data_IF_169906827398
#
_entry.id   IF_169906827398
#
_cell.length_a   1.000
_cell.length_b   1.000
_cell.length_c   1.000
_cell.angle_alpha   90.00
_cell.angle_beta   90.00
_cell.angle_gamma   90.00
#
_symmetry.space_group_name_H-M   'P 1'
#
loop_
_entity.id
_entity.type
_entity.pdbx_description
1 polymer ?
#
# COMPACT_ATOMS: atom_id res chain seq x y z
N UNK A 1 -26.09 7.63 -8.08
CA UNK A 1 -24.64 7.54 -8.48
C UNK A 1 -25.46 7.97 -9.81
N UNK A 2 -24.27 8.88 -10.30
CA UNK A 2 -24.69 9.37 -11.78
C UNK A 2 -24.36 8.24 -13.08
N UNK A 3 -24.87 8.25 -14.12
CA UNK A 3 -24.61 7.72 -14.91
C UNK A 3 -22.88 7.58 -15.62
N UNK A 4 -22.83 9.30 -15.74
CA UNK A 4 -21.78 9.67 -16.05
C UNK A 4 -20.81 9.42 -15.16
N UNK A 5 -20.71 9.72 -14.08
CA UNK A 5 -19.66 9.12 -12.95
C UNK A 5 -19.38 7.58 -13.04
N UNK A 6 -20.18 6.87 -13.54
CA UNK A 6 -20.05 5.05 -13.96
C UNK A 6 -19.09 5.16 -14.93
N UNK A 7 -19.49 5.30 -15.81
CA UNK A 7 -18.68 5.63 -17.35
C UNK A 7 -17.32 6.01 -17.07
N UNK A 8 -17.32 7.48 -16.31
CA UNK A 8 -16.08 7.46 -16.00
C UNK A 8 -15.09 6.51 -15.32
N UNK A 9 -15.54 5.99 -14.59
CA UNK A 9 -15.03 4.85 -13.35
C UNK A 9 -14.82 3.79 -14.08
N UNK A 10 -15.66 3.78 -15.39
CA UNK A 10 -15.15 2.11 -15.92
C UNK A 10 -13.91 2.42 -17.06
N UNK A 11 -14.31 3.48 -17.59
CA UNK A 11 -12.63 4.36 -18.84
C UNK A 11 -11.89 4.01 -17.81
N UNK A 12 -11.56 4.68 -16.56
CA UNK A 12 -10.31 4.67 -15.54
C UNK A 12 -10.21 3.33 -15.34
N UNK A 13 -10.64 2.12 -15.13
CA UNK A 13 -10.49 0.94 -14.99
C UNK A 13 -10.25 0.28 -16.03
N UNK A 14 -11.07 -0.03 -17.21
CA UNK A 14 -10.08 -0.03 -17.97
C UNK A 14 -9.15 0.12 -18.82
N UNK A 15 -8.88 1.28 -18.44
CA UNK A 15 -7.52 1.88 -18.85
C UNK A 15 -6.01 1.60 -18.26
N UNK A 16 -6.66 1.16 -17.33
CA UNK A 16 -5.76 0.35 -15.79
C UNK A 16 -5.33 -0.89 -16.31
N UNK A 17 -6.22 -1.29 -16.62
CA UNK A 17 -6.15 -3.10 -17.03
C UNK A 17 -5.18 -3.28 -18.11
N UNK A 18 -5.57 -1.90 -19.24
CA UNK A 18 -4.48 -2.12 -20.38
C UNK A 18 -3.10 -1.61 -20.16
N UNK A 19 -3.18 -1.16 -19.29
CA UNK A 19 -1.60 -0.56 -18.94
C UNK A 19 -0.74 -1.73 -18.02
N UNK A 20 -1.56 -2.42 -17.23
CA UNK A 20 -1.16 -3.78 -16.62
C UNK A 20 -0.70 -5.23 -17.56
N UNK A 21 -1.51 -5.04 -18.57
CA UNK A 21 -1.40 -5.97 -19.30
C UNK A 21 -0.58 -5.58 -20.93
N UNK A 22 0.06 -4.71 -20.93
CA UNK A 22 0.82 -4.23 -21.25
C UNK A 22 2.26 -4.09 -21.00
N UNK A 23 2.32 -3.97 -19.46
CA UNK A 23 3.92 -4.56 -18.78
C UNK A 23 3.60 -5.86 -18.78
N UNK A 24 3.26 -6.87 -18.97
CA UNK A 24 2.92 -8.31 -18.70
C UNK A 24 3.65 -8.88 -20.17
N UNK A 25 3.28 -8.03 -21.35
CA UNK A 25 3.53 -8.32 -22.61
C UNK A 25 5.01 -7.66 -22.58
N UNK A 26 5.32 -6.43 -22.77
CA UNK A 26 6.59 -6.19 -22.23
C UNK A 26 8.06 -6.86 -21.49
N UNK A 27 7.31 -7.35 -20.15
CA UNK A 27 8.38 -7.80 -19.66
C UNK A 27 8.35 -9.67 -19.92
N UNK A 28 7.58 -9.91 -20.93
CA UNK A 28 7.71 -11.42 -21.98
C UNK A 28 8.13 -10.91 -23.14
N UNK A 29 8.28 -9.82 -23.31
CA UNK A 29 9.27 -9.69 -25.08
C UNK A 29 8.53 -9.53 -25.87
N UNK A 30 6.87 -9.67 -25.61
CA UNK A 30 5.97 -9.75 -26.70
C UNK A 30 5.60 -8.70 -27.37
N UNK A 31 6.36 -7.62 -26.61
CA UNK A 31 6.56 -5.77 -27.42
C UNK A 31 7.73 -5.64 -27.78
N UNK A 32 7.44 -4.72 -29.11
CA UNK A 32 8.60 -4.03 -29.21
C UNK A 32 8.60 -2.64 -28.49
N UNK A 33 9.77 -2.02 -27.74
CA UNK A 33 9.64 -0.89 -26.74
C UNK A 33 9.03 0.20 -27.52
N UNK A 34 9.14 0.66 -28.95
CA UNK A 34 8.30 1.68 -29.34
C UNK A 34 6.94 1.91 -29.41
N UNK A 35 6.69 0.53 -29.60
CA UNK A 35 5.13 0.25 -29.82
C UNK A 35 4.99 -0.01 -28.06
N UNK A 36 5.53 -0.50 -27.11
CA UNK A 36 5.35 -0.16 -25.57
C UNK A 36 5.04 0.99 -25.31
N UNK A 37 6.35 1.83 -25.58
CA UNK A 37 6.05 3.76 -25.27
C UNK A 37 4.84 4.22 -25.87
N UNK A 38 4.43 3.90 -27.12
CA UNK A 38 3.27 4.41 -27.66
C UNK A 38 1.94 3.76 -27.04
N UNK A 39 1.72 2.66 -26.80
CA UNK A 39 0.56 2.12 -26.05
C UNK A 39 0.55 2.70 -24.61
N UNK A 40 1.69 2.85 -24.01
CA UNK A 40 1.41 3.42 -22.88
C UNK A 40 1.35 4.70 -22.23
N UNK A 41 1.61 5.49 -23.37
CA UNK A 41 1.24 7.12 -23.50
C UNK A 41 0.09 7.16 -23.64
N UNK A 42 -0.85 6.69 -24.91
CA UNK A 42 -1.91 6.45 -24.85
C UNK A 42 -3.30 6.02 -23.50
N UNK A 43 -3.07 4.85 -23.31
CA UNK A 43 -3.61 4.21 -21.50
C UNK A 43 -3.10 4.87 -20.59
N UNK A 44 -2.17 5.84 -20.14
CA UNK A 44 -1.98 6.79 -19.33
C UNK A 44 -2.55 7.97 -19.72
N UNK A 45 -2.79 8.43 -21.18
CA UNK A 45 -3.38 9.91 -21.18
C UNK A 45 -5.36 9.57 -20.65
N UNK A 46 -5.17 8.70 -20.77
CA UNK A 46 -7.10 8.02 -21.05
C UNK A 46 -7.15 7.64 -19.17
N UNK A 47 -6.51 7.30 -18.88
CA UNK A 47 -6.82 7.14 -17.06
C UNK A 47 -6.63 8.01 -16.54
N UNK A 48 -5.49 9.24 -16.95
CA UNK A 48 -5.45 10.50 -16.60
C UNK A 48 -6.54 11.42 -16.41
N UNK A 49 -7.27 11.64 -17.89
CA UNK A 49 -8.73 12.19 -18.25
C UNK A 49 -9.78 12.01 -17.51
N UNK A 50 -9.74 10.38 -17.10
CA UNK A 50 -10.93 9.88 -16.36
C UNK A 50 -11.02 10.23 -14.90
N UNK A 51 -9.70 10.17 -14.54
CA UNK A 51 -9.32 10.93 -13.01
C UNK A 51 -9.69 12.09 -12.79
N UNK A 52 -9.23 13.25 -13.54
CA UNK A 52 -9.33 14.61 -13.54
C UNK A 52 -10.91 14.58 -13.99
N UNK A 53 -11.58 14.08 -14.75
CA UNK A 53 -13.03 14.14 -14.57
C UNK A 53 -13.57 13.77 -13.32
N UNK A 54 -13.06 12.86 -13.05
CA UNK A 54 -13.57 12.45 -11.71
C UNK A 54 -13.88 13.29 -10.20
N UNK A 55 -12.47 14.02 -10.51
CA UNK A 55 -11.93 14.92 -9.42
C UNK A 55 -12.78 16.31 -9.44
N UNK A 56 -13.05 16.70 -11.04
CA UNK A 56 -13.81 17.78 -10.79
C UNK A 56 -15.36 17.71 -11.00
N UNK A 57 -15.68 16.48 -10.93
CA UNK A 57 -17.12 16.00 -10.51
C UNK A 57 -17.54 16.21 -8.94
N UNK A 58 -16.47 15.57 -8.72
CA UNK A 58 -16.60 16.00 -6.70
C UNK A 58 -16.53 17.15 -6.26
N UNK A 59 -15.50 18.31 -6.97
CA UNK A 59 -15.38 19.18 -6.44
C UNK A 59 -16.90 20.22 -6.60
N UNK A 60 -17.73 20.01 -7.81
CA UNK A 60 -19.14 20.95 -8.20
C UNK A 60 -20.33 20.88 -7.37
N UNK A 61 -20.27 19.55 -6.34
CA UNK A 61 -21.24 19.86 -5.50
C UNK A 61 -21.10 20.61 -4.32
N UNK A 62 -21.94 21.72 -4.08
CA UNK A 62 -21.59 22.38 -3.34
C UNK A 62 -22.77 21.88 -1.87
N UNK A 63 -22.30 21.92 -1.21
CA UNK A 63 -23.21 22.24 0.41
C UNK A 63 -24.40 22.66 0.67
N UNK A 64 -25.41 22.20 -0.13
CA UNK A 64 -26.77 23.13 0.22
C UNK A 64 -27.85 23.18 1.30
N UNK A 65 -27.93 24.24 2.15
CA UNK A 65 -28.76 24.46 3.05
C UNK A 65 -28.91 24.34 4.65
N UNK A 66 -29.05 25.35 5.28
CA UNK A 66 -28.92 25.82 6.63
C UNK A 66 -30.84 25.28 7.10
N UNK A 67 -30.61 25.47 8.42
CA UNK A 67 -31.96 26.01 9.11
C UNK A 67 -32.89 24.74 9.48
N UNK A 68 -33.55 24.80 11.05
CA UNK A 68 -32.96 24.66 12.53
C UNK A 68 -33.29 23.52 13.06
N UNK A 69 -32.82 23.66 14.65
CA UNK A 69 -33.41 22.48 15.47
C UNK A 69 -34.82 22.36 15.72
N UNK A 70 -35.31 21.06 15.90
CA UNK A 70 -36.11 20.45 16.63
C UNK A 70 -35.76 18.82 17.08
N UNK A 71 -35.62 18.79 18.01
CA UNK A 71 -35.67 17.32 18.86
C UNK A 71 -36.41 16.24 17.69
N UNK A 72 -35.76 15.27 17.76
CA UNK A 72 -36.45 13.99 18.16
C UNK A 72 -35.69 12.64 17.93
N UNK A 73 -35.09 12.15 18.86
CA UNK A 73 -34.72 10.05 18.93
C UNK A 73 -34.50 9.94 17.64
N UNK A 74 -33.57 9.31 17.44
CA UNK A 74 -33.25 7.81 16.29
C UNK A 74 -32.44 8.24 15.31
N UNK A 75 -31.34 6.58 15.62
CA UNK A 75 -30.81 6.43 14.51
C UNK A 75 -29.13 6.89 13.93
N UNK A 76 -28.42 6.91 14.48
CA UNK A 76 -26.82 7.04 14.11
C UNK A 76 -26.37 6.41 12.77
N UNK A 77 -26.32 7.15 11.39
CA UNK A 77 -25.11 6.73 10.74
C UNK A 77 -24.32 7.42 10.24
N UNK A 78 -22.73 6.56 10.00
CA UNK A 78 -21.33 7.17 10.24
C UNK A 78 -21.27 8.00 8.48
N UNK A 79 -20.23 8.76 8.22
CA UNK A 79 -19.76 9.10 6.85
C UNK A 79 -18.64 8.29 6.70
N UNK A 80 -18.68 7.21 6.31
CA UNK A 80 -17.45 6.16 5.95
C UNK A 80 -17.18 6.15 4.58
N UNK A 81 -18.30 6.30 3.58
CA UNK A 81 -18.24 6.12 1.88
C UNK A 81 -17.30 7.23 1.71
N UNK A 82 -16.90 8.25 1.97
CA UNK A 82 -16.37 9.23 1.11
C UNK A 82 -14.68 9.38 1.07
N UNK A 83 -14.22 8.17 1.83
CA UNK A 83 -12.57 7.80 2.23
C UNK A 83 -11.95 7.19 1.51
N UNK A 84 -12.69 5.95 1.12
CA UNK A 84 -13.04 4.98 0.61
C UNK A 84 -12.74 4.99 -1.09
N UNK A 85 -13.18 6.02 -1.64
CA UNK A 85 -13.40 6.12 -3.22
C UNK A 85 -11.95 6.92 -3.67
N UNK A 86 -11.52 7.84 -3.23
CA UNK A 86 -10.28 8.76 -3.55
C UNK A 86 -9.19 7.83 -3.25
N UNK A 87 -9.12 6.64 -2.27
CA UNK A 87 -7.91 6.32 -2.45
C UNK A 87 -7.39 5.16 -3.39
N UNK A 88 -8.44 4.41 -4.22
CA UNK A 88 -8.31 3.20 -5.31
C UNK A 88 -8.08 4.04 -6.09
N UNK A 89 -7.74 5.20 -6.63
CA UNK A 89 -7.67 5.50 -8.35
C UNK A 89 -5.97 5.72 -8.10
N UNK A 90 -5.72 6.01 -6.24
CA UNK A 90 -3.76 6.92 -6.74
C UNK A 90 -3.06 5.63 -6.85
N UNK A 91 -3.51 4.31 -5.87
CA UNK A 91 -2.47 3.12 -5.89
C UNK A 91 -2.18 2.69 -7.36
N UNK A 92 -3.25 2.38 -8.34
CA UNK A 92 -3.04 1.74 -9.34
C UNK A 92 -1.97 3.19 -10.86
N UNK A 93 -1.83 4.27 -10.45
CA UNK A 93 -1.78 4.86 -11.42
C UNK A 93 -0.45 5.32 -11.50
N UNK A 94 0.72 4.41 -11.04
CA UNK A 94 2.11 4.74 -11.02
C UNK A 94 3.12 3.87 -10.77
N UNK A 95 2.54 2.62 -10.98
CA UNK A 95 3.81 1.30 -11.02
C UNK A 95 4.32 1.55 -12.51
N UNK A 96 5.32 2.13 -12.81
CA UNK A 96 6.04 2.56 -13.79
C UNK A 96 7.08 4.19 -13.47
N UNK A 97 7.99 4.01 -12.94
CA UNK A 97 9.06 4.21 -13.42
C UNK A 97 10.23 3.70 -13.57
N UNK A 98 10.89 3.31 -14.88
CA UNK A 98 12.19 2.32 -14.40
C UNK A 98 13.28 3.70 -14.31
N UNK A 99 14.49 2.96 -13.29
CA UNK A 99 15.45 3.85 -13.00
C UNK A 99 16.06 3.36 -11.70
N UNK A 100 15.25 2.84 -10.54
CA UNK A 100 15.78 2.20 -9.48
C UNK A 100 15.37 1.28 -9.20
N UNK A 101 15.27 0.05 -9.72
CA UNK A 101 15.03 -1.49 -9.15
C UNK A 101 16.45 -1.28 -7.85
N UNK A 102 15.94 -1.02 -6.81
CA UNK A 102 16.77 -1.66 -5.86
C UNK A 102 15.72 -3.16 -5.80
N UNK A 103 17.07 -4.05 -6.19
CA UNK A 103 16.37 -5.19 -6.23
C UNK A 103 16.12 -5.70 -4.39
N UNK A 104 14.91 -5.89 -4.07
CA UNK A 104 14.18 -6.02 -2.97
C UNK A 104 15.02 -7.17 -2.40
N UNK A 105 15.73 -7.26 -1.20
CA UNK A 105 16.37 -8.22 -0.47
C UNK A 105 15.06 -9.40 -0.25
N UNK A 106 15.29 -10.80 -0.21
CA UNK A 106 14.17 -11.39 0.00
C UNK A 106 14.45 -11.17 2.01
N UNK A 107 13.21 -10.60 1.90
CA UNK A 107 13.09 -10.68 3.51
C UNK A 107 12.13 -9.39 3.58
N UNK A 108 10.75 -9.79 4.47
CA UNK A 108 9.57 -9.33 4.53
C UNK A 108 9.55 -7.78 4.22
N UNK A 109 8.56 -7.42 5.26
CA UNK A 109 8.12 -6.05 5.84
C UNK A 109 8.76 -6.13 6.69
N UNK A 110 8.97 -4.47 7.21
CA UNK A 110 10.13 -4.24 8.43
C UNK A 110 9.83 -4.42 9.62
N UNK A 111 8.57 -4.55 9.78
CA UNK A 111 7.82 -5.02 11.19
C UNK A 111 7.82 -6.86 11.12
N UNK A 112 8.76 -7.45 12.03
CA UNK A 112 8.33 -8.41 12.17
C UNK A 112 7.78 -9.29 12.72
N UNK A 113 6.54 -9.50 11.95
CA UNK A 113 5.51 -9.99 11.71
C UNK A 113 6.02 -10.99 10.49
N UNK A 114 7.25 -11.63 10.19
CA UNK A 114 7.50 -12.36 9.05
C UNK A 114 6.51 -14.33 9.34
N UNK A 115 5.96 -14.41 8.59
CA UNK A 115 5.65 -15.87 8.57
C UNK A 115 6.29 -16.79 9.49
N UNK A 116 6.16 -17.38 10.64
CA UNK A 116 6.92 -17.88 11.80
C UNK A 116 7.86 -19.38 10.42
N UNK A 117 8.67 -18.79 9.93
CA UNK A 117 9.77 -20.01 9.48
C UNK A 117 9.98 -20.54 10.72
N UNK A 118 9.89 -21.85 10.47
CA UNK A 118 10.01 -23.11 11.12
C UNK A 118 11.75 -22.98 11.92
N UNK A 119 11.75 -22.24 12.70
CA UNK A 119 12.79 -22.31 14.14
C UNK A 119 12.01 -23.24 15.47
N UNK A 120 12.68 -24.20 15.42
CA UNK A 120 12.25 -24.67 16.44
C UNK A 120 10.79 -24.74 17.03
N UNK A 121 10.29 -25.77 17.00
CA UNK A 121 8.88 -26.07 18.03
C UNK A 121 9.28 -26.34 18.87
N UNK A 122 9.07 -26.31 20.42
CA UNK A 122 9.53 -26.82 21.20
C UNK A 122 8.38 -28.61 21.35
N UNK A 123 9.26 -29.28 21.32
CA UNK A 123 8.59 -30.52 21.58
C UNK A 123 7.32 -30.59 22.52
N UNK A 124 6.11 -30.91 22.66
CA UNK A 124 5.21 -31.01 23.41
C UNK A 124 4.93 -32.17 24.13
N UNK A 125 4.40 -31.85 25.73
CA UNK A 125 4.64 -32.84 25.81
C UNK A 125 3.68 -34.08 25.72
N UNK A 126 4.07 -35.60 26.33
CA UNK A 126 3.05 -36.98 25.54
C UNK A 126 1.50 -36.48 26.16
N UNK A 127 0.46 -36.77 25.12
CA UNK A 127 -0.67 -36.63 25.52
C UNK A 127 -1.86 -35.13 25.09
N UNK A 128 -1.37 -34.27 24.73
CA UNK A 128 -1.67 -32.42 24.22
C UNK A 128 -2.80 -33.37 22.93
N UNK A 129 -3.85 -32.81 22.65
CA UNK A 129 -4.25 -32.87 21.40
C UNK A 129 -2.90 -32.59 20.26
N UNK A 130 -2.84 -33.26 19.13
CA UNK A 130 -2.09 -32.83 18.53
C UNK A 130 -2.47 -32.13 17.61
N UNK A 131 -1.97 -30.51 17.58
CA UNK A 131 -2.26 -29.46 17.18
C UNK A 131 -1.32 -29.26 16.18
N UNK A 132 -1.58 -29.73 14.87
CA UNK A 132 -1.02 -30.07 13.64
C UNK A 132 -1.10 -28.52 13.29
N UNK A 133 -0.31 -28.15 13.52
CA UNK A 133 0.09 -26.33 13.60
C UNK A 133 -0.24 -26.78 11.73
N UNK A 134 -0.55 -26.27 10.97
CA UNK A 134 -1.15 -26.54 9.42
C UNK A 134 0.33 -25.27 9.33
N UNK A 135 1.31 -26.04 8.74
CA UNK A 135 2.33 -25.33 7.63
C UNK A 135 1.79 -24.25 7.16
N UNK A 136 1.74 -22.53 7.43
CA UNK A 136 1.76 -21.78 7.16
C UNK A 136 1.92 -21.61 5.80
N UNK A 137 3.34 -21.74 5.47
CA UNK A 137 4.05 -21.79 4.21
C UNK A 137 3.37 -22.37 3.00
N UNK A 138 2.67 -23.55 3.98
CA UNK A 138 1.47 -24.28 2.54
C UNK A 138 0.04 -23.80 2.47
N UNK A 139 -0.40 -22.78 3.51
CA UNK A 139 -1.46 -22.02 3.36
C UNK A 139 -1.66 -21.41 1.93
N UNK A 140 -2.54 -21.53 0.84
CA UNK A 140 -2.32 -20.40 -0.96
C UNK A 140 -3.34 -19.47 0.10
N UNK A 141 -2.88 -18.53 -1.06
CA UNK A 141 -3.76 -17.50 -1.03
C UNK A 141 -5.55 -17.20 -0.84
N UNK A 142 -5.50 -18.30 -1.58
CA UNK A 142 -7.12 -19.10 -1.45
C UNK A 142 -7.79 -19.10 -0.14
N UNK A 143 -7.04 -20.01 0.32
CA UNK A 143 -7.39 -20.14 1.70
C UNK A 143 -7.22 -19.16 2.74
N UNK A 144 -6.49 -17.93 2.77
CA UNK A 144 -6.38 -17.25 3.14
C UNK A 144 -7.58 -16.22 3.24
N UNK A 145 -7.74 -16.14 1.99
CA UNK A 145 -9.31 -15.59 1.74
C UNK A 145 -10.44 -15.72 2.10
N UNK A 146 -10.66 -17.50 1.67
CA UNK A 146 -11.80 -17.68 2.75
C UNK A 146 -11.58 -17.43 3.52
N UNK A 147 -10.52 -17.36 4.63
CA UNK A 147 -10.85 -17.17 6.07
C UNK A 147 -11.07 -15.73 6.39
N UNK A 148 -10.07 -15.01 5.62
CA UNK A 148 -10.46 -13.85 5.77
C UNK A 148 -12.00 -12.78 5.39
N UNK A 149 -12.49 -13.78 4.60
CA UNK A 149 -14.13 -13.62 3.70
C UNK A 149 -14.80 -13.72 5.03
N UNK A 150 -14.70 -15.10 5.80
CA UNK A 150 -15.61 -15.97 6.87
C UNK A 150 -15.17 -14.72 8.06
N UNK A 151 -14.17 -14.36 8.26
CA UNK A 151 -13.99 -13.84 9.56
C UNK A 151 -13.58 -12.42 9.41
N UNK A 152 -13.83 -11.60 9.05
CA UNK A 152 -13.59 -10.04 8.61
C UNK A 152 -13.37 -9.35 9.61
N UNK A 153 -13.20 -9.21 10.76
CA UNK A 153 -12.53 -9.04 11.98
C UNK A 153 -11.21 -9.10 12.55
N UNK A 154 -10.12 -10.49 11.33
CA UNK A 154 -9.34 -10.65 11.69
C UNK A 154 -8.05 -10.20 11.05
N UNK A 155 -7.89 -9.07 11.63
CA UNK A 155 -7.22 -7.79 11.11
C UNK A 155 -5.75 -8.48 10.77
N UNK A 156 -5.50 -9.18 11.54
CA UNK A 156 -3.58 -9.67 11.84
C UNK A 156 -3.51 -10.66 10.33
N UNK A 157 -4.51 -11.69 10.04
CA UNK A 157 -4.51 -12.17 9.09
C UNK A 157 -4.87 -11.65 7.45
N UNK A 158 -5.34 -10.28 7.69
CA UNK A 158 -6.11 -9.78 6.49
C UNK A 158 -4.73 -8.75 6.61
N UNK A 159 -4.16 -8.58 7.25
CA UNK A 159 -2.33 -7.97 7.33
C UNK A 159 -1.58 -8.54 6.30
N UNK A 160 -1.29 -10.48 6.77
CA UNK A 160 -0.18 -11.06 6.29
C UNK A 160 -0.69 -10.89 4.86
N UNK A 161 -1.96 -11.49 4.71
CA UNK A 161 -2.15 -11.75 3.15
C UNK A 161 -2.00 -10.85 2.38
N UNK A 162 -2.50 -9.20 3.15
CA UNK A 162 -1.97 -7.94 2.44
C UNK A 162 -0.58 -8.02 1.90
N UNK A 163 0.26 -8.02 3.21
CA UNK A 163 1.69 -8.19 3.07
C UNK A 163 2.01 -9.02 1.84
N UNK A 164 1.77 -10.31 1.95
CA UNK A 164 1.83 -11.60 0.97
C UNK A 164 1.59 -11.01 -0.90
N UNK A 165 0.38 -10.22 -0.91
CA UNK A 165 0.12 -9.98 -2.35
C UNK A 165 1.30 -8.87 -2.30
N UNK A 166 1.30 -8.08 -1.62
CA UNK A 166 2.75 -6.94 -1.77
C UNK A 166 3.85 -7.93 -2.34
N UNK A 167 4.48 -8.71 -1.22
CA UNK A 167 5.90 -9.46 -1.95
C UNK A 167 5.52 -10.31 -3.27
N UNK A 168 4.23 -10.59 -3.71
CA UNK A 168 4.02 -11.12 -5.04
C UNK A 168 4.01 -9.97 -5.96
N UNK A 169 3.90 -8.98 -5.51
CA UNK A 169 3.50 -7.65 -6.85
C UNK A 169 2.22 -7.55 -6.71
N UNK A 170 0.96 -7.58 -6.33
CA UNK A 170 0.14 -7.93 -6.20
C UNK A 170 -0.44 -7.16 -6.00
N UNK A 171 -0.17 -5.72 -6.13
CA UNK A 171 -0.30 -4.54 -5.75
C UNK A 171 -1.73 -3.70 -5.13
N UNK A 172 -2.45 -4.26 -6.21
CA UNK A 172 -4.22 -4.67 -6.36
C UNK A 172 -5.08 -4.87 -5.43
N UNK A 173 -4.68 -6.02 -5.04
CA UNK A 173 -4.98 -7.34 -4.23
C UNK A 173 -4.57 -6.95 -2.34
N UNK A 174 -3.33 -6.22 -2.57
CA UNK A 174 -3.02 -6.12 -1.38
C UNK A 174 -3.46 -4.73 -0.91
N UNK A 175 -4.15 -3.24 -1.90
CA UNK A 175 -4.62 -1.94 -1.40
C UNK A 175 -5.62 -2.30 -0.89
N UNK A 176 -6.65 -3.62 -2.06
CA UNK A 176 -7.86 -3.93 -1.33
C UNK A 176 -8.16 -4.40 -0.05
N UNK A 177 -7.20 -4.85 0.60
CA UNK A 177 -7.18 -5.73 1.89
C UNK A 177 -6.82 -4.55 3.00
N UNK A 178 -5.74 -3.91 2.44
CA UNK A 178 -5.58 -2.66 3.58
C UNK A 178 -6.52 -1.50 3.74
N UNK A 179 -7.02 -1.55 2.58
CA UNK A 179 -8.70 -0.27 2.47
C UNK A 179 -9.68 -1.27 3.15
N UNK A 180 -9.91 -2.42 3.19
CA UNK A 180 -10.87 -2.93 4.15
C UNK A 180 -10.62 -2.89 5.69
N UNK A 181 -9.27 -3.06 6.26
CA UNK A 181 -8.31 -2.83 7.71
C UNK A 181 -9.07 -1.09 8.13
N UNK A 182 -8.98 0.10 6.86
CA UNK A 182 -9.16 0.73 7.57
C UNK A 182 -10.78 1.41 7.25
N UNK A 183 -11.80 0.49 6.82
CA UNK A 183 -12.94 0.74 6.94
C UNK A 183 -13.16 0.54 8.28
N UNK A 184 -12.41 -0.86 8.87
CA UNK A 184 -12.91 -1.36 10.26
C UNK A 184 -12.60 -0.17 11.39
N UNK A 185 -11.40 0.03 11.27
CA UNK A 185 -10.02 1.10 12.12
C UNK A 185 -9.75 1.94 11.01
N UNK A 186 -10.23 2.63 10.61
CA UNK A 186 -9.39 4.31 10.47
C UNK A 186 -8.36 4.93 11.06
N UNK A 187 -7.78 4.09 12.34
CA UNK A 187 -6.52 4.82 12.83
C UNK A 187 -5.40 3.48 12.63
N UNK A 188 -5.47 2.66 12.39
CA UNK A 188 -4.89 1.42 11.79
C UNK A 188 -3.59 1.72 11.26
N UNK A 189 -2.40 2.42 12.00
CA UNK A 189 -0.88 2.88 11.38
C UNK A 189 -0.38 1.43 10.54
N UNK A 190 -0.66 0.75 10.53
CA UNK A 190 -0.15 -0.13 9.61
C UNK A 190 -0.74 -0.38 7.94
N UNK A 191 -1.84 -0.04 7.96
CA UNK A 191 -2.77 -0.41 6.73
C UNK A 191 -2.65 1.29 6.17
N UNK A 192 -2.22 2.04 7.10
CA UNK A 192 -1.93 3.67 6.52
C UNK A 192 -0.73 4.13 6.14
N UNK A 193 0.70 2.94 6.60
CA UNK A 193 1.73 2.98 6.43
C UNK A 193 1.85 2.04 5.04
N UNK A 194 1.25 1.13 4.77
CA UNK A 194 1.22 0.50 3.83
C UNK A 194 0.81 1.18 2.41
N UNK A 195 -0.45 1.98 2.34
CA UNK A 195 -1.01 2.55 1.82
C UNK A 195 0.01 3.66 1.22
N UNK A 196 0.48 4.31 2.09
CA UNK A 196 1.09 5.74 1.75
C UNK A 196 2.81 4.83 0.72
N UNK A 197 2.98 3.45 1.01
CA UNK A 197 3.84 3.21 0.36
C UNK A 197 3.47 2.67 -1.10
N UNK A 198 2.68 2.60 -1.44
CA UNK A 198 1.83 2.09 -2.43
C UNK A 198 1.55 3.42 -3.32
N UNK A 199 1.18 4.50 -2.38
CA UNK A 199 1.25 5.45 -3.61
C UNK A 199 2.69 6.78 -3.35
N UNK A 200 3.62 5.88 -2.78
CA UNK A 200 5.05 5.98 -3.49
C UNK A 200 5.16 6.13 -4.97
N UNK A 201 5.22 4.69 -4.69
CA UNK A 201 5.48 2.86 -5.40
C UNK A 201 4.83 3.77 -7.22
N UNK A 202 3.68 4.62 -6.98
CA UNK A 202 2.93 5.52 -8.10
C UNK A 202 3.09 6.34 -8.31
N UNK A 203 4.03 6.96 -7.66
CA UNK A 203 4.50 8.37 -8.39
C UNK A 203 3.35 9.74 -7.66
N UNK A 204 3.06 9.31 -6.50
CA UNK A 204 1.72 10.22 -5.39
C UNK A 204 2.90 10.58 -4.49
N UNK A 205 3.98 11.01 -4.18
CA UNK A 205 4.90 11.29 -2.96
C UNK A 205 4.27 12.24 -2.15
N UNK A 206 3.24 13.17 -2.23
CA UNK A 206 2.66 13.78 -1.20
C UNK A 206 1.64 13.33 -0.57
N UNK A 207 1.12 12.60 -1.29
CA UNK A 207 -0.32 11.40 -0.85
C UNK A 207 0.57 10.29 0.44
N UNK A 208 1.48 9.92 -0.40
CA UNK A 208 2.45 8.78 0.67
C UNK A 208 3.27 9.47 1.75
N UNK A 209 3.42 10.85 1.68
CA UNK A 209 4.19 11.55 2.93
C UNK A 209 2.83 11.28 3.78
N UNK A 210 2.36 11.88 3.72
CA UNK A 210 0.53 12.33 4.36
C UNK A 210 -0.01 10.99 5.04
N UNK A 211 -0.03 10.10 4.38
CA UNK A 211 -0.23 8.69 5.13
C UNK A 211 0.32 8.14 5.81
N UNK A 212 1.91 8.26 5.30
CA UNK A 212 2.79 7.67 6.71
C UNK A 212 3.10 8.85 7.68
N UNK A 213 3.05 9.86 7.60
CA UNK A 213 3.18 10.78 8.59
C UNK A 213 1.73 10.39 9.85
N UNK A 214 0.70 10.12 8.67
CA UNK A 214 -0.93 9.99 9.38
C UNK A 214 -0.40 8.69 10.52
N UNK A 215 0.26 7.17 9.88
CA UNK A 215 0.80 6.68 10.73
C UNK A 215 1.78 6.55 12.19
N UNK A 216 2.50 7.26 11.58
CA UNK A 216 3.62 7.56 12.75
C UNK A 216 3.06 7.80 13.67
N UNK A 217 2.06 9.10 13.40
CA UNK A 217 1.20 9.92 14.36
C UNK A 217 0.49 8.90 15.28
N UNK A 218 -0.28 7.95 14.43
CA UNK A 218 -1.04 6.34 15.24
C UNK A 218 -0.04 5.94 16.32
N UNK A 219 1.26 5.54 15.77
CA UNK A 219 2.24 4.76 16.12
C UNK A 219 4.05 5.26 15.61
N UNK A 220 4.05 5.67 16.05
CA UNK A 220 5.82 6.50 16.23
C UNK A 220 6.77 5.47 15.84
N UNK A 221 6.53 4.30 16.94
CA UNK A 221 7.66 3.41 16.95
C UNK A 221 7.20 2.22 15.37
N UNK A 222 6.06 2.36 15.13
CA UNK A 222 6.06 2.02 13.59
C UNK A 222 6.92 1.91 12.42
N UNK A 223 8.40 0.47 12.55
CA UNK A 223 9.49 0.86 11.81
C UNK A 223 8.80 0.92 10.78
N UNK A 224 7.84 -0.18 9.93
CA UNK A 224 7.66 0.06 8.11
C UNK A 224 7.52 1.33 7.89
N UNK A 225 6.53 2.22 8.75
CA UNK A 225 5.95 3.83 8.51
C UNK A 225 7.70 4.59 8.12
N UNK A 226 8.71 4.35 9.70
CA UNK A 226 9.72 5.21 9.44
C UNK A 226 10.69 4.65 8.23
N UNK A 227 10.37 3.50 8.04
CA UNK A 227 11.13 2.86 6.56
C UNK A 227 10.61 3.28 5.50
N UNK A 228 8.76 3.44 5.02
CA UNK A 228 9.19 4.25 3.90
C UNK A 228 8.73 5.85 4.25
N UNK A 229 8.74 6.62 5.33
CA UNK A 229 9.14 7.47 5.18
C UNK A 229 10.17 8.69 4.76
N UNK A 230 12.02 7.24 5.06
CA UNK A 230 12.71 7.41 4.52
C UNK A 230 12.87 7.36 3.04
N UNK A 231 12.41 6.83 2.07
CA UNK A 231 12.24 6.16 0.90
C UNK A 231 10.75 7.55 0.55
N UNK A 232 10.09 7.52 0.85
CA UNK A 232 9.13 9.11 0.78
C UNK A 232 10.25 9.97 0.55
N UNK A 233 11.20 10.55 1.21
CA UNK A 233 12.03 11.87 1.25
C UNK A 233 12.90 11.59 0.32
N UNK A 234 13.55 10.51 0.39
CA UNK A 234 14.48 9.98 -1.00
C UNK A 234 14.74 10.23 -2.06
N UNK A 235 13.63 9.38 -2.54
CA UNK A 235 12.70 9.17 -4.00
C UNK A 235 11.62 10.15 -4.60
N UNK A 236 10.54 9.95 -3.31
CA UNK A 236 9.43 11.01 -3.94
C UNK A 236 10.15 12.87 -3.71
N UNK A 237 10.81 13.03 -2.76
CA UNK A 237 11.00 14.84 -2.57
C UNK A 237 12.78 14.70 -2.92
N UNK A 238 13.43 14.05 -3.34
CA UNK A 238 14.61 14.19 -3.88
C UNK A 238 15.52 14.63 -2.52
N UNK A 239 14.64 14.61 -1.02
CA UNK A 239 15.03 14.71 0.12
C UNK A 239 16.74 13.53 0.29
N UNK A 240 17.38 13.78 0.27
CA UNK A 240 18.37 13.11 0.79
C UNK A 240 19.36 13.36 2.24
N UNK A 241 19.05 14.35 2.33
CA UNK A 241 19.38 14.99 4.13
C UNK A 241 18.34 14.33 5.02
N UNK A 242 17.45 14.84 4.40
CA UNK A 242 16.19 14.39 5.40
C UNK A 242 15.73 12.70 5.65
N UNK A 243 16.08 12.45 4.20
CA UNK A 243 16.17 10.73 4.51
C UNK A 243 16.98 9.83 5.18
N UNK A 244 18.20 10.43 4.92
CA UNK A 244 19.20 10.26 6.37
C UNK A 244 19.23 10.41 7.89
N UNK A 245 18.72 11.55 7.65
CA UNK A 245 18.24 11.56 9.52
C UNK A 245 17.00 10.46 9.88
N UNK A 246 16.54 10.02 9.32
CA UNK A 246 14.73 9.25 9.71
C UNK A 246 15.88 7.77 9.69
N UNK A 247 17.01 7.19 8.81
CA UNK A 247 17.95 6.08 8.66
C UNK A 247 18.42 6.28 9.90
N UNK A 248 18.87 7.12 10.32
CA UNK A 248 20.20 7.47 11.45
C UNK A 248 19.35 6.91 12.82
N UNK A 249 17.84 7.53 12.63
CA UNK A 249 17.16 7.40 14.03
C UNK A 249 16.69 5.84 14.09
N UNK A 250 16.20 5.68 12.78
CA UNK A 250 16.25 3.72 12.78
C UNK A 250 17.45 3.16 13.50
N UNK A 251 18.40 2.89 12.90
CA UNK A 251 19.82 2.28 13.03
C UNK A 251 20.13 2.31 14.43
N UNK A 252 19.51 3.68 15.35
CA UNK A 252 20.04 3.35 16.61
C UNK A 252 18.91 2.88 17.97
N UNK A 253 17.71 2.31 17.17
CA UNK A 253 16.69 1.66 17.51
C UNK A 253 16.95 0.11 17.98
N UNK A 254 16.84 -0.64 19.45
CA UNK A 254 17.71 -1.54 19.81
C UNK A 254 16.23 -3.32 19.08
N UNK A 255 15.01 -2.70 18.89
CA UNK A 255 13.94 -3.45 18.16
C UNK A 255 14.03 -3.44 16.76
N UNK A 256 15.20 -3.01 16.14
CA UNK A 256 15.70 -3.44 14.93
C UNK A 256 16.64 -4.14 14.28
N UNK A 257 16.03 -5.46 13.29
CA UNK A 257 16.61 -7.02 13.58
C UNK A 257 18.28 -6.38 12.38
N UNK A 258 19.02 -7.47 12.52
CA UNK A 258 20.44 -7.33 11.93
C UNK A 258 20.14 -7.01 9.97
N UNK A 259 19.04 -7.78 9.69
CA UNK A 259 18.29 -7.54 8.62
C UNK A 259 18.25 -6.07 8.09
N UNK A 260 17.64 -5.89 8.67
CA UNK A 260 16.43 -4.21 8.56
C UNK A 260 18.15 -3.13 8.88
N UNK A 261 19.04 -3.61 9.51
CA UNK A 261 20.23 -3.05 9.88
C UNK A 261 20.77 -2.53 8.73
N UNK A 262 20.90 -3.73 7.80
CA UNK A 262 22.07 -3.77 6.54
C UNK A 262 20.86 -3.07 5.20
N UNK A 263 19.76 -3.27 5.40
CA UNK A 263 18.78 -2.63 4.95
C UNK A 263 19.00 -1.10 4.74
N UNK A 264 19.17 -0.53 6.14
CA UNK A 264 19.18 1.07 6.44
C UNK A 264 20.53 1.77 5.86
N UNK A 265 21.56 1.19 5.84
CA UNK A 265 22.87 1.01 5.73
C UNK A 265 22.89 1.28 4.20
N UNK A 266 22.64 0.39 3.55
CA UNK A 266 22.40 0.37 2.02
C UNK A 266 21.58 1.92 1.20
N UNK A 267 20.50 1.78 1.80
CA UNK A 267 19.35 3.23 1.40
C UNK A 267 20.36 4.29 1.58
N UNK A 268 20.58 4.15 3.42
CA UNK A 268 21.66 5.83 3.66
C UNK A 268 23.28 6.10 2.66
N UNK A 269 23.62 4.66 2.16
CA UNK A 269 24.76 4.94 1.21
C UNK A 269 24.54 5.54 0.36
N UNK A 270 23.18 5.26 -0.83
CA UNK A 270 22.65 5.73 -1.69
C UNK A 270 21.85 7.23 -1.54
N UNK A 271 21.64 7.10 -0.02
CA UNK A 271 21.14 8.71 -0.13
C UNK A 271 22.32 9.72 0.14
N UNK A 272 23.46 9.60 0.42
CA UNK A 272 24.59 9.96 0.77
C UNK A 272 25.60 10.50 -0.74
N UNK A 273 25.52 9.06 -1.43
CA UNK A 273 26.01 9.42 -2.91
C UNK A 273 24.35 10.52 -3.89
N UNK A 274 23.67 10.63 -3.23
CA UNK A 274 22.57 11.59 -4.25
C UNK A 274 22.74 13.05 -3.69
N UNK A 275 23.32 13.09 -3.19
CA UNK A 275 23.47 14.59 -1.45
C UNK A 275 25.00 14.93 -1.50
N UNK A 276 25.96 14.16 -2.42
CA UNK A 276 26.87 15.07 -2.91
C UNK A 276 27.24 15.25 -4.37
N UNK A 277 26.42 14.85 -5.65
CA UNK A 277 26.24 15.06 -6.67
C UNK A 277 25.07 15.82 -6.98
#
# INVERSE_FOLDING_TARGET
MNARRLELENDRDQALRDLLELDRQAAEGELEPAVEARLRRGYQREAAAAIAALEHAERKEPELATVPARSRRGLRQPRVLLYALGLIAVVAAGVLLPGYVLDRPQGGFVSGNEPLQSQGAPTAAPGAPEVTGRNLANVTDKEMEAVVQANPDVLGMRLALANRYMEKGRYDLAAAHYRKMLEQDPANAEAKAHIGWLMLKVGKPDRAAQLVDDALAADPSLVDALWFKANVRLYGFNDATGAIKVLDQMSSRADVSAEVRTQITQLRALASRKSEG
#
